data_IF_926962352993
#
_entry.id   IF_926962352993
#
_cell.length_a   1.000
_cell.length_b   1.000
_cell.length_c   1.000
_cell.angle_alpha   90.00
_cell.angle_beta   90.00
_cell.angle_gamma   90.00
#
_symmetry.space_group_name_H-M   'P 1'
#
loop_
_entity.id
_entity.type
_entity.pdbx_description
1 polymer ?
#
# COMPACT_ATOMS: atom_id res chain seq x y z
N UNK A 1 2.51 3.92 1.02
CA UNK A 1 1.95 3.55 2.57
C UNK A 1 3.13 3.09 3.11
N UNK A 2 3.35 3.27 4.12
CA UNK A 2 4.35 2.54 5.55
C UNK A 2 3.48 2.46 6.47
N UNK A 3 3.86 0.94 7.32
CA UNK A 3 3.19 0.70 8.41
C UNK A 3 3.94 1.45 9.48
N UNK A 4 2.75 1.58 10.63
CA UNK A 4 3.26 2.22 12.03
C UNK A 4 3.26 1.41 13.23
N UNK A 5 3.89 1.16 13.73
CA UNK A 5 4.35 0.63 15.12
C UNK A 5 2.87 0.57 15.46
N UNK A 6 2.47 -0.66 16.10
CA UNK A 6 1.25 -1.09 16.33
C UNK A 6 1.32 -2.67 17.34
N UNK A 7 2.66 -3.08 18.07
CA UNK A 7 3.54 -4.28 18.40
C UNK A 7 2.86 -5.62 17.51
N UNK A 8 2.20 -5.34 16.26
CA UNK A 8 1.95 -6.69 15.57
C UNK A 8 2.65 -6.92 14.36
N UNK A 9 4.14 -6.60 14.40
CA UNK A 9 5.11 -6.84 13.35
C UNK A 9 5.61 -8.03 13.78
N UNK A 10 5.07 -8.59 14.70
CA UNK A 10 5.61 -10.23 15.22
C UNK A 10 5.17 -11.11 14.15
N UNK A 11 3.44 -10.92 13.55
CA UNK A 11 2.94 -12.03 13.11
C UNK A 11 3.52 -12.12 11.64
N UNK A 12 4.28 -11.74 11.01
CA UNK A 12 5.07 -12.24 9.96
C UNK A 12 4.67 -11.62 8.71
N UNK A 13 5.15 -11.81 7.37
CA UNK A 13 4.84 -11.38 6.29
C UNK A 13 4.06 -12.25 5.77
N UNK A 14 3.05 -11.88 5.16
CA UNK A 14 2.36 -13.00 3.97
C UNK A 14 2.98 -13.04 2.54
N UNK A 15 2.92 -14.48 2.01
CA UNK A 15 3.76 -14.65 1.15
C UNK A 15 2.43 -15.25 -0.08
N UNK A 16 2.79 -14.26 -1.44
CA UNK A 16 1.58 -14.09 -2.49
C UNK A 16 2.31 -14.41 -3.57
N UNK A 17 1.60 -15.08 -4.50
CA UNK A 17 2.25 -15.51 -6.47
C UNK A 17 2.12 -13.74 -6.75
N UNK A 18 2.69 -13.51 -7.77
CA UNK A 18 3.05 -12.69 -8.53
C UNK A 18 2.79 -13.30 -9.71
N UNK A 19 2.24 -12.89 -10.99
CA UNK A 19 2.15 -12.86 -12.34
C UNK A 19 3.69 -12.80 -12.39
N UNK A 20 3.77 -13.12 -13.68
CA UNK A 20 5.55 -13.13 -14.29
C UNK A 20 5.40 -12.13 -15.23
N UNK A 21 4.14 -11.48 -16.09
CA UNK A 21 3.80 -10.77 -16.58
C UNK A 21 3.33 -9.20 -15.62
N UNK A 22 3.43 -8.99 -14.51
CA UNK A 22 2.78 -7.89 -13.40
C UNK A 22 3.55 -6.83 -14.11
N UNK A 23 3.01 -5.84 -13.37
CA UNK A 23 3.66 -4.41 -13.41
C UNK A 23 4.58 -4.34 -12.40
N UNK A 24 5.33 -2.86 -12.65
CA UNK A 24 6.48 -3.03 -11.50
C UNK A 24 6.06 -2.56 -10.36
N UNK A 25 6.26 -3.51 -8.99
CA UNK A 25 5.74 -3.13 -7.59
C UNK A 25 7.04 -2.20 -6.82
N UNK A 26 6.80 -1.03 -5.84
CA UNK A 26 7.88 -0.66 -5.42
C UNK A 26 7.45 -1.00 -3.84
N UNK A 27 8.81 -0.78 -3.05
CA UNK A 27 8.10 -0.88 -1.56
C UNK A 27 7.31 0.02 -0.78
N UNK A 28 6.80 -0.52 -0.02
CA UNK A 28 5.62 0.19 0.32
C UNK A 28 4.84 0.67 -0.67
N UNK A 29 3.96 -0.28 -1.75
CA UNK A 29 2.96 0.01 -2.50
C UNK A 29 1.91 -0.80 -1.80
N UNK A 30 0.71 -0.50 -2.49
CA UNK A 30 -0.21 -0.76 -1.86
C UNK A 30 -0.49 -2.17 -2.85
N UNK A 31 -0.59 -3.35 -2.22
CA UNK A 31 -0.54 -4.63 -2.83
C UNK A 31 -2.44 -5.45 -2.82
N UNK A 32 -2.82 -5.64 -4.02
CA UNK A 32 -4.29 -6.19 -4.13
C UNK A 32 -4.15 -7.67 -4.60
N UNK A 33 -4.95 -8.55 -4.42
CA UNK A 33 -5.49 -9.68 -4.54
C UNK A 33 -6.13 -9.60 -6.02
N UNK A 34 -5.89 -9.84 -7.05
CA UNK A 34 -6.84 -9.67 -8.56
C UNK A 34 -7.78 -11.07 -8.51
N UNK A 35 -8.38 -10.64 -9.19
CA UNK A 35 -9.06 -12.37 -9.53
C UNK A 35 -8.80 -13.37 -10.14
N UNK A 36 -7.56 -13.32 -10.71
CA UNK A 36 -6.48 -14.12 -11.40
C UNK A 36 -5.74 -15.17 -9.97
N UNK A 37 -6.17 -14.72 -8.76
CA UNK A 37 -5.30 -15.21 -7.27
C UNK A 37 -3.89 -14.77 -7.07
N UNK A 38 -3.44 -13.75 -8.36
CA UNK A 38 -2.07 -12.79 -7.85
C UNK A 38 -2.26 -12.04 -6.85
N UNK A 39 -1.03 -11.76 -7.10
CA UNK A 39 -0.72 -10.37 -6.12
C UNK A 39 -0.59 -9.34 -7.38
N UNK A 40 -1.18 -8.19 -7.39
CA UNK A 40 -0.96 -6.94 -7.82
C UNK A 40 -0.98 -5.57 -7.42
N UNK A 41 -0.38 -4.61 -7.80
CA UNK A 41 -0.78 -3.39 -7.42
C UNK A 41 -1.87 -2.99 -6.99
N UNK A 42 -1.98 -1.95 -6.08
CA UNK A 42 -3.31 -1.37 -5.91
C UNK A 42 -3.32 0.16 -6.96
N UNK A 43 -4.43 0.30 -7.00
CA UNK A 43 -5.04 1.46 -8.07
C UNK A 43 -6.46 2.06 -6.99
N UNK A 44 -6.61 3.66 -7.16
CA UNK A 44 -7.86 4.18 -6.75
C UNK A 44 -8.55 3.13 -7.34
N UNK A 45 -9.99 3.29 -5.99
CA UNK A 45 -10.96 2.41 -6.03
C UNK A 45 -11.07 0.54 -5.91
N UNK A 46 -9.83 0.40 -6.10
CA UNK A 46 -9.57 -0.99 -6.19
C UNK A 46 -9.68 -1.42 -4.47
N UNK A 47 -10.58 -2.70 -4.40
CA UNK A 47 -10.85 -3.59 -3.85
C UNK A 47 -9.89 -4.84 -3.46
N UNK A 48 -9.92 -5.49 -2.00
CA UNK A 48 -9.65 -6.75 -1.97
C UNK A 48 -8.35 -6.40 -1.45
N UNK A 49 -7.71 -5.14 -0.55
CA UNK A 49 -5.83 -5.23 -0.40
C UNK A 49 -5.78 -6.25 0.25
N UNK A 50 -4.77 -6.70 0.31
CA UNK A 50 -3.83 -7.40 1.34
C UNK A 50 -2.92 -6.61 1.85
N UNK A 51 -2.21 -5.59 1.50
CA UNK A 51 -1.67 -4.33 2.73
C UNK A 51 -0.42 -4.25 1.74
N UNK A 52 0.73 -3.55 2.46
CA UNK A 52 1.79 -2.78 1.63
C UNK A 52 3.14 -3.97 1.44
N UNK A 53 3.19 -3.94 0.36
CA UNK A 53 4.78 -4.58 -0.27
C UNK A 53 5.92 -4.45 0.84
N UNK A 54 6.49 -5.38 1.30
CA UNK A 54 7.84 -4.99 1.88
C UNK A 54 8.96 -5.48 0.87
N UNK A 55 8.76 -6.58 0.34
CA UNK A 55 10.13 -7.04 -0.93
C UNK A 55 8.82 -8.13 -1.86
N UNK A 56 9.92 -8.47 -2.50
CA UNK A 56 9.86 -9.97 -3.52
C UNK A 56 10.67 -10.69 -3.56
N UNK A 57 10.63 -11.97 -3.57
CA UNK A 57 11.62 -13.03 -3.43
C UNK A 57 11.02 -13.76 -4.94
N UNK A 58 12.43 -13.83 -6.06
CA UNK A 58 12.14 -14.73 -7.27
C UNK A 58 13.36 -15.50 -7.39
N UNK A 59 13.34 -16.02 -8.89
CA UNK A 59 14.87 -16.08 -9.27
C UNK A 59 14.93 -15.40 -10.70
N UNK A 60 15.91 -14.84 -10.39
CA UNK A 60 16.25 -13.98 -11.47
C UNK A 60 16.37 -14.82 -13.12
N UNK A 61 16.39 -14.71 -14.11
CA UNK A 61 15.78 -15.25 -15.09
C UNK A 61 16.96 -15.54 -16.30
N UNK A 62 18.00 -14.12 -15.89
CA UNK A 62 19.40 -14.03 -16.50
C UNK A 62 20.41 -14.54 -15.51
N UNK A 63 20.30 -14.62 -14.34
CA UNK A 63 21.25 -15.05 -13.40
C UNK A 63 21.22 -16.67 -13.20
N UNK A 64 20.31 -16.78 -12.79
CA UNK A 64 19.48 -18.51 -12.49
C UNK A 64 19.97 -17.92 -10.79
N UNK A 65 20.23 -17.04 -10.08
CA UNK A 65 19.79 -16.75 -8.88
C UNK A 65 18.50 -16.44 -7.99
N UNK A 66 18.19 -17.28 -6.88
CA UNK A 66 17.15 -16.93 -5.79
C UNK A 66 17.60 -15.12 -5.88
N UNK A 67 16.50 -14.35 -5.63
CA UNK A 67 17.03 -13.02 -5.77
C UNK A 67 15.96 -12.35 -4.36
N UNK A 68 16.27 -11.85 -3.84
CA UNK A 68 15.45 -11.11 -2.80
C UNK A 68 15.88 -9.50 -3.09
N UNK A 69 14.55 -8.88 -3.40
CA UNK A 69 14.66 -7.15 -3.85
C UNK A 69 13.34 -6.53 -3.23
N UNK A 70 14.17 -5.48 -2.72
CA UNK A 70 12.72 -4.66 -1.91
C UNK A 70 11.55 -3.88 -2.84
N UNK A 71 11.77 -4.15 -4.53
CA UNK A 71 10.80 -4.19 -5.63
C UNK A 71 11.06 -5.06 -6.96
N UNK A 72 10.01 -5.21 -7.62
CA UNK A 72 9.98 -6.20 -8.76
C UNK A 72 10.00 -4.89 -10.30
N UNK A 73 10.71 -5.39 -11.01
CA UNK A 73 10.34 -4.29 -12.43
C UNK A 73 9.80 -5.35 -13.30
N UNK A 74 8.89 -4.74 -13.84
CA UNK A 74 7.83 -5.10 -14.90
C UNK A 74 8.50 -5.92 -16.12
N UNK A 75 9.89 -5.71 -16.26
CA UNK A 75 10.50 -6.32 -17.50
C UNK A 75 11.14 -7.98 -16.59
N UNK A 76 11.05 -7.85 -15.45
CA UNK A 76 11.00 -9.23 -14.82
C UNK A 76 10.40 -10.60 -15.55
N UNK A 77 11.29 -11.48 -15.97
CA UNK A 77 10.58 -12.73 -16.90
C UNK A 77 10.26 -13.97 -16.05
N UNK A 78 10.65 -13.52 -14.34
CA UNK A 78 10.73 -14.67 -13.63
C UNK A 78 9.14 -15.52 -13.42
N UNK A 79 9.19 -16.96 -13.41
CA UNK A 79 7.86 -17.30 -13.37
C UNK A 79 7.52 -17.86 -11.80
N UNK A 80 8.41 -17.19 -11.06
CA UNK A 80 8.27 -18.28 -9.34
C UNK A 80 7.95 -16.78 -8.19
N UNK A 81 7.91 -15.60 -9.00
CA UNK A 81 7.39 -14.48 -8.07
C UNK A 81 6.92 -14.68 -7.09
N UNK A 82 7.41 -14.29 -5.66
CA UNK A 82 6.36 -14.20 -4.48
C UNK A 82 6.43 -12.40 -3.86
N UNK A 83 5.78 -11.90 -3.13
CA UNK A 83 5.47 -10.80 -3.11
C UNK A 83 5.26 -10.94 -1.34
N UNK A 84 6.21 -10.26 -0.46
CA UNK A 84 6.10 -10.90 0.59
C UNK A 84 5.47 -9.14 1.30
N UNK A 85 3.82 -9.65 1.69
CA UNK A 85 2.92 -8.42 2.00
C UNK A 85 2.73 -8.52 3.46
N UNK A 86 3.14 -7.12 4.19
CA UNK A 86 2.05 -6.61 5.22
C UNK A 86 0.94 -6.77 5.62
N UNK A 87 0.20 -8.12 5.81
CA UNK A 87 -0.91 -8.03 5.37
C UNK A 87 -1.91 -8.44 6.85
N UNK A 88 -1.41 -7.58 7.66
CA UNK A 88 -2.49 -7.47 9.02
C UNK A 88 -3.52 -6.58 8.95
N UNK A 89 -5.05 -7.02 9.03
CA UNK A 89 -6.25 -6.41 8.63
C UNK A 89 -6.04 -5.11 9.97
N UNK A 90 -5.29 -4.94 11.18
CA UNK A 90 -5.43 -4.25 12.03
C UNK A 90 -4.51 -2.84 11.79
N UNK A 91 -3.24 -3.77 10.96
CA UNK A 91 -1.80 -3.05 10.61
C UNK A 91 -2.45 -1.24 10.19
N UNK A 92 -1.88 -0.19 11.32
CA UNK A 92 -1.86 1.05 11.50
C UNK A 92 -0.63 1.07 9.72
N UNK A 93 -0.89 2.51 9.15
CA UNK A 93 -0.27 2.69 8.33
C UNK A 93 0.01 4.20 7.71
N UNK A 94 1.11 4.90 8.08
CA UNK A 94 1.31 6.34 7.78
C UNK A 94 1.24 6.36 6.08
N UNK A 95 0.92 7.23 5.37
CA UNK A 95 0.73 7.68 4.23
C UNK A 95 0.58 9.06 3.84
N UNK A 96 1.53 9.68 3.45
CA UNK A 96 1.49 11.45 2.99
C UNK A 96 0.26 11.79 2.07
N UNK A 97 -0.64 12.83 2.32
CA UNK A 97 -1.58 13.84 1.38
C UNK A 97 -0.69 13.92 -0.32
N UNK A 98 -1.73 13.78 -1.24
CA UNK A 98 -0.99 14.29 -2.86
C UNK A 98 -1.52 15.80 -2.96
N UNK A 99 -2.29 16.64 -1.73
CA UNK A 99 -2.03 18.04 -1.93
C UNK A 99 -3.31 18.31 -2.94
N UNK A 100 -4.31 17.30 -3.24
CA UNK A 100 -5.38 17.55 -3.66
C UNK A 100 -6.43 18.77 -3.69
N UNK A 101 -6.69 18.51 -1.88
CA UNK A 101 -8.16 19.16 -1.12
C UNK A 101 -7.07 19.99 -0.05
N UNK A 102 -7.63 20.54 0.53
CA UNK A 102 -7.78 21.20 1.92
C UNK A 102 -7.58 20.21 3.36
N UNK A 103 -6.53 19.90 4.00
CA UNK A 103 -6.76 18.69 5.05
C UNK A 103 -6.99 19.80 6.32
N UNK A 104 -8.10 18.38 7.23
CA UNK A 104 -8.26 19.52 8.34
C UNK A 104 -8.90 18.47 9.56
N UNK A 105 -8.95 18.70 10.81
CA UNK A 105 -8.77 17.93 12.06
C UNK A 105 -9.79 17.10 11.71
N UNK A 106 -11.03 18.08 11.26
CA UNK A 106 -12.09 16.83 10.91
C UNK A 106 -12.47 15.73 9.68
N UNK A 107 -11.12 15.53 9.02
CA UNK A 107 -10.83 14.76 8.31
C UNK A 107 -10.55 13.16 9.15
N UNK A 108 -10.45 13.14 10.36
CA UNK A 108 -9.80 12.08 11.34
C UNK A 108 -11.09 11.50 11.42
N UNK A 109 -11.59 10.00 10.99
CA UNK A 109 -13.05 9.43 11.43
C UNK A 109 -13.24 9.46 9.43
N UNK A 110 -13.03 10.35 8.45
CA UNK A 110 -13.16 10.15 7.54
C UNK A 110 -12.54 8.83 6.73
N UNK A 111 -13.22 8.65 5.47
CA UNK A 111 -12.42 7.53 4.81
C UNK A 111 -11.62 8.58 3.23
N UNK A 112 -10.83 7.53 2.29
CA UNK A 112 -10.16 7.96 1.38
C UNK A 112 -9.87 6.79 0.11
N UNK A 113 -9.66 7.18 -0.84
CA UNK A 113 -8.86 6.33 -1.78
C UNK A 113 -7.52 6.55 -1.43
N UNK A 114 -6.57 5.72 -2.39
CA UNK A 114 -5.16 6.04 -2.68
C UNK A 114 -5.07 6.83 -3.99
N UNK A 115 -4.16 7.99 -4.01
CA UNK A 115 -3.75 8.04 -5.73
C UNK A 115 -2.87 7.17 -6.09
N UNK A 116 -2.64 6.98 -7.03
CA UNK A 116 -1.44 5.42 -7.81
C UNK A 116 -0.57 6.50 -8.09
N UNK A 117 0.84 6.50 -7.73
CA UNK A 117 2.13 7.06 -8.56
C UNK A 117 2.69 6.05 -8.92
N UNK A 118 3.48 5.18 -9.37
CA UNK A 118 4.27 4.63 -9.85
C UNK A 118 5.41 5.40 -9.12
N UNK A 119 6.05 3.71 -8.36
CA UNK A 119 7.34 4.41 -7.69
C UNK A 119 8.69 4.57 -8.39
N UNK A 120 9.54 5.10 -8.12
CA UNK A 120 10.46 5.59 -8.30
C UNK A 120 11.73 4.40 -8.65
N UNK A 121 12.31 4.32 -9.75
CA UNK A 121 13.16 3.23 -9.92
C UNK A 121 15.10 3.75 -9.59
N UNK A 122 14.93 4.94 -8.82
CA UNK A 122 15.94 5.48 -8.27
C UNK A 122 16.00 5.04 -6.92
N UNK A 123 14.99 4.96 -6.15
CA UNK A 123 15.07 4.72 -5.15
C UNK A 123 14.01 3.63 -4.22
N UNK A 124 13.54 3.01 -5.40
CA UNK A 124 12.41 1.85 -5.24
C UNK A 124 11.60 1.75 -4.20
N UNK A 125 11.26 3.49 -3.66
CA UNK A 125 9.87 3.30 -2.96
C UNK A 125 8.67 3.96 -3.80
N UNK A 126 7.47 3.41 -3.40
CA UNK A 126 6.43 3.54 -3.72
C UNK A 126 6.01 5.59 -3.83
N UNK A 127 5.41 5.79 -4.93
CA UNK A 127 4.85 6.90 -5.40
C UNK A 127 3.06 7.63 -4.67
N UNK A 128 2.53 6.01 -3.70
CA UNK A 128 1.31 6.38 -3.80
C UNK A 128 1.18 7.14 -2.21
N UNK A 129 0.12 7.67 -2.80
CA UNK A 129 -0.37 8.80 -1.20
C UNK A 129 -1.83 9.10 -1.18
N UNK A 130 -1.95 9.76 -0.08
CA UNK A 130 -3.98 9.54 0.30
C UNK A 130 -4.36 10.83 -0.83
N UNK A 131 -5.78 10.30 -1.45
CA UNK A 131 -6.15 11.67 -2.44
C UNK A 131 -7.31 12.53 -1.18
N UNK A 132 -6.52 13.87 -1.03
CA UNK A 132 -7.61 14.22 -0.13
C UNK A 132 -8.78 14.68 -1.10
N UNK A 133 -8.58 14.82 -2.01
CA UNK A 133 -10.50 15.29 -2.76
C UNK A 133 -10.89 14.14 -3.02
N UNK A 134 -11.12 12.70 -2.35
CA UNK A 134 -11.75 11.79 -1.79
C UNK A 134 -12.27 11.91 -0.36
N UNK A 135 -11.61 12.62 0.71
CA UNK A 135 -12.15 12.63 1.96
C UNK A 135 -13.25 12.94 1.85
N UNK A 136 -14.24 11.61 2.49
CA UNK A 136 -15.30 11.93 2.94
C UNK A 136 -16.22 10.31 4.37
N UNK A 137 -17.28 10.74 4.15
CA UNK A 137 -17.94 9.39 4.69
C UNK A 137 -18.42 8.18 3.26
N UNK A 138 -17.50 7.84 3.26
CA UNK A 138 -17.87 6.80 2.07
C UNK A 138 -17.51 5.19 2.89
N UNK A 139 -18.55 4.32 2.61
CA UNK A 139 -18.30 3.11 2.79
C UNK A 139 -17.68 2.11 1.87
N UNK A 140 -17.35 3.10 0.48
CA UNK A 140 -16.59 1.92 -0.59
C UNK A 140 -15.04 2.59 -0.81
N UNK A 141 -15.06 3.23 0.07
CA UNK A 141 -12.89 3.78 0.09
C UNK A 141 -12.26 3.31 0.49
N UNK A 142 -11.28 2.91 0.00
CA UNK A 142 -9.31 1.85 0.68
C UNK A 142 -9.20 2.00 2.13
N UNK A 143 -9.09 3.05 2.28
CA UNK A 143 -8.66 3.65 3.55
C UNK A 143 -9.53 4.51 4.46
N UNK A 144 -9.33 4.37 5.74
CA UNK A 144 -9.64 5.18 6.84
C UNK A 144 -8.54 5.67 7.56
N UNK A 145 -9.02 7.16 7.74
CA UNK A 145 -8.11 7.98 8.70
C UNK A 145 -8.41 8.09 10.16
N UNK A 146 -7.07 7.71 11.15
CA UNK A 146 -7.53 7.73 12.46
C UNK A 146 -6.48 8.51 13.07
N UNK A 147 -6.31 9.09 12.41
CA UNK A 147 -5.13 10.28 13.05
C UNK A 147 -4.09 11.36 11.87
N UNK A 148 -3.80 12.00 12.93
CA UNK A 148 -2.35 12.56 11.97
C UNK A 148 -1.13 12.24 12.50
N UNK A 149 -0.01 11.77 11.68
CA UNK A 149 1.24 11.26 12.54
C UNK A 149 1.75 12.07 13.23
N UNK A 150 2.24 11.84 14.08
CA UNK A 150 2.71 12.42 15.79
C UNK A 150 4.23 13.08 15.45
N UNK A 151 4.86 12.83 13.73
CA UNK A 151 6.19 13.43 13.45
C UNK A 151 5.97 15.22 14.04
N UNK A 152 7.08 15.79 14.80
CA UNK A 152 6.81 16.80 15.39
C UNK A 152 7.43 17.98 14.01
N UNK A 153 7.52 17.54 12.64
CA UNK A 153 7.46 18.54 11.74
C UNK A 153 6.13 18.64 10.77
N UNK A 154 5.11 17.63 11.08
CA UNK A 154 3.58 17.59 10.65
C UNK A 154 2.74 17.77 11.41
N UNK A 155 2.29 19.04 12.08
CA UNK A 155 1.94 19.63 13.26
C UNK A 155 0.58 21.01 12.69
N UNK A 156 0.86 20.78 11.52
CA UNK A 156 0.30 21.89 10.59
C UNK A 156 -0.85 21.35 9.58
N UNK A 157 -2.04 21.25 9.79
CA UNK A 157 -2.88 20.75 8.72
C UNK A 157 -3.50 21.54 7.59
N UNK A 158 -2.44 22.82 7.73
CA UNK A 158 -3.08 23.37 6.71
C UNK A 158 -1.43 23.42 5.48
N UNK A 159 -0.62 23.16 5.74
CA UNK A 159 0.31 22.88 5.34
C UNK A 159 0.38 21.79 4.16
N UNK A 160 1.21 21.78 2.63
CA UNK A 160 1.07 20.71 1.80
C UNK A 160 1.73 19.29 2.11
N UNK A 161 1.06 17.95 1.92
CA UNK A 161 1.56 17.07 2.33
C UNK A 161 1.49 16.69 3.62
N UNK A 162 0.62 16.72 3.81
CA UNK A 162 -0.01 16.06 5.37
C UNK A 162 0.05 14.69 5.44
N UNK A 163 0.97 14.16 6.94
CA UNK A 163 0.88 12.45 6.91
C UNK A 163 0.11 12.54 7.82
N UNK A 164 -1.05 11.51 7.26
CA UNK A 164 -2.05 10.71 8.14
C UNK A 164 -1.98 9.73 8.29
N UNK A 165 -2.23 8.93 9.44
CA UNK A 165 -2.35 7.70 10.08
C UNK A 165 -3.79 6.56 9.44
N UNK A 166 -3.64 5.92 8.67
CA UNK A 166 -4.68 5.12 8.39
C UNK A 166 -4.84 3.49 8.73
N UNK A 167 -5.71 3.39 8.77
CA UNK A 167 -6.33 1.70 8.61
C UNK A 167 -6.81 1.67 6.97
N UNK A 168 -6.35 -0.25 6.42
CA UNK A 168 -6.77 -0.51 5.42
C UNK A 168 -8.80 -1.21 5.58
N UNK A 169 -9.39 -0.68 5.17
CA UNK A 169 -10.68 -0.20 5.23
C UNK A 169 -10.96 -1.35 4.61
N UNK A 170 -10.82 -1.41 2.84
CA UNK A 170 -10.89 -2.23 1.92
C UNK A 170 -10.64 -3.90 2.10
N UNK A 171 -9.79 -4.62 3.15
CA UNK A 171 -9.01 -5.68 3.51
C UNK A 171 -9.72 -6.79 3.01
N UNK A 172 -8.78 -7.85 2.28
CA UNK A 172 -9.32 -9.09 2.12
C UNK A 172 -9.55 -9.58 3.12
N UNK A 173 -9.57 -9.46 4.25
CA UNK A 173 -9.49 -10.28 5.41
C UNK A 173 -10.72 -9.75 6.21
N UNK A 174 -10.95 -8.15 5.97
CA UNK A 174 -12.52 -7.95 6.72
C UNK A 174 -13.36 -8.08 6.00
N UNK A 175 -13.22 -7.92 4.42
CA UNK A 175 -14.58 -8.46 3.64
C UNK A 175 -14.34 -10.18 3.52
N UNK A 176 -15.28 -10.48 3.92
CA UNK A 176 -15.83 -11.95 3.60
C UNK A 176 -16.69 -12.45 2.50
N UNK A 177 -16.60 -11.73 1.39
CA UNK A 177 -17.18 -11.54 0.24
C UNK A 177 -17.01 -12.46 -1.08
N UNK A 178 -15.41 -12.32 -0.67
CA UNK A 178 -14.37 -13.13 -1.97
C UNK A 178 -14.16 -12.11 -2.62
N UNK A 179 -13.38 -12.55 -3.21
CA UNK A 179 -12.83 -12.26 -4.98
C UNK A 179 -13.57 -12.67 -6.05
#
# INVERSE_FOLDING_TARGET
IRAYGNGYESMGLGEYPVAASSDAMFFQDLIVQAATGFATVGIAGTENILGSLNGVFFTDANTSKPTFANHLLAANQASDIKALVNDSPIQQYEIRSNNAGASAQTDVGNTADIAYTAGSTSNFVSGCTLDDSTLNNNAAQQIQVIGISRDPENNDLTSANVVWRVIIKQSLFNDLTGV
#
